data_IF_356890522372
#
_entry.id   IF_356890522372
#
_cell.length_a   1.000
_cell.length_b   1.000
_cell.length_c   1.000
_cell.angle_alpha   90.00
_cell.angle_beta   90.00
_cell.angle_gamma   90.00
#
_symmetry.space_group_name_H-M   'P 1'
#
loop_
_entity.id
_entity.type
_entity.pdbx_description
1 polymer ?
2 non-polymer ?
3 non-polymer ?
4 water ?
#
# COMPACT_ATOMS: atom_id res chain seq x y z
N UNK A 10 9.33 -22.43 -6.86
CA UNK A 10 9.72 -22.71 -8.28
C UNK A 10 10.56 -21.58 -8.87
N UNK A 11 11.68 -21.94 -9.48
CA UNK A 11 12.59 -20.97 -10.08
C UNK A 11 12.63 -21.01 -11.61
N UNK A 12 12.70 -19.84 -12.22
CA UNK A 12 12.76 -19.73 -13.67
C UNK A 12 14.21 -19.80 -14.13
N UNK A 13 14.49 -20.51 -15.24
CA UNK A 13 15.86 -20.58 -15.72
C UNK A 13 16.45 -19.19 -15.96
N UNK A 14 17.68 -19.03 -15.53
CA UNK A 14 18.38 -17.77 -15.66
C UNK A 14 18.58 -17.30 -17.11
N UNK A 15 18.04 -16.12 -17.45
CA UNK A 15 18.21 -15.61 -18.82
C UNK A 15 19.69 -15.36 -19.10
N UNK A 16 20.15 -15.79 -20.28
CA UNK A 16 21.53 -15.65 -20.73
C UNK A 16 22.23 -14.34 -20.38
N UNK A 17 21.49 -13.24 -20.44
CA UNK A 17 22.07 -11.93 -20.17
C UNK A 17 22.24 -11.53 -18.71
N UNK A 18 21.70 -12.32 -17.79
CA UNK A 18 21.82 -12.00 -16.38
C UNK A 18 23.05 -12.64 -15.72
N UNK A 19 23.88 -11.81 -15.06
CA UNK A 19 25.10 -12.25 -14.39
C UNK A 19 24.94 -13.48 -13.51
N UNK A 20 26.05 -14.21 -13.39
CA UNK A 20 26.10 -15.44 -12.61
C UNK A 20 26.02 -15.11 -11.11
N UNK A 21 26.80 -14.11 -10.72
CA UNK A 21 26.93 -13.67 -9.35
C UNK A 21 25.82 -12.78 -8.78
N UNK A 22 24.86 -12.40 -9.60
CA UNK A 22 23.79 -11.52 -9.12
C UNK A 22 22.51 -12.21 -8.72
N UNK A 23 22.50 -13.54 -8.75
CA UNK A 23 21.32 -14.30 -8.40
C UNK A 23 21.09 -14.47 -6.91
N UNK A 24 19.95 -13.94 -6.45
CA UNK A 24 19.53 -14.01 -5.06
C UNK A 24 18.03 -14.35 -5.13
N UNK A 25 17.72 -15.63 -5.02
CA UNK A 25 16.33 -16.09 -5.13
C UNK A 25 15.36 -15.61 -4.05
N UNK A 26 15.03 -14.33 -4.07
CA UNK A 26 14.08 -13.78 -3.10
C UNK A 26 12.68 -14.00 -3.67
N UNK A 27 11.78 -14.57 -2.87
CA UNK A 27 10.40 -14.76 -3.33
C UNK A 27 9.55 -13.66 -2.72
N UNK A 28 9.28 -12.61 -3.48
CA UNK A 28 8.51 -11.49 -2.95
C UNK A 28 7.16 -11.85 -2.33
N UNK A 29 6.57 -12.97 -2.73
CA UNK A 29 5.29 -13.37 -2.16
C UNK A 29 5.42 -14.35 -1.01
N UNK A 30 6.66 -14.78 -0.74
CA UNK A 30 6.89 -15.71 0.35
C UNK A 30 8.37 -15.71 0.76
N UNK A 31 8.79 -14.64 1.46
CA UNK A 31 10.17 -14.44 1.93
C UNK A 31 10.55 -15.42 3.05
N UNK A 32 11.80 -15.88 3.00
CA UNK A 32 12.31 -16.83 3.99
C UNK A 32 12.15 -16.36 5.44
N UNK A 33 12.61 -15.16 5.72
CA UNK A 33 12.52 -14.63 7.08
C UNK A 33 11.19 -14.00 7.42
N UNK A 34 10.12 -14.48 6.77
CA UNK A 34 8.77 -13.95 7.01
C UNK A 34 8.36 -14.10 8.47
N UNK A 35 8.92 -15.12 9.14
CA UNK A 35 8.62 -15.40 10.54
C UNK A 35 9.03 -14.32 11.51
N UNK A 36 10.01 -13.52 11.12
CA UNK A 36 10.51 -12.44 11.98
C UNK A 36 9.85 -11.10 11.68
N UNK A 37 8.76 -11.13 10.91
CA UNK A 37 8.07 -9.91 10.53
C UNK A 37 8.28 -9.74 9.04
N UNK A 38 7.34 -9.12 8.33
CA UNK A 38 7.51 -8.98 6.90
C UNK A 38 8.56 -7.95 6.49
N UNK A 39 8.69 -6.88 7.23
CA UNK A 39 9.70 -5.89 6.86
C UNK A 39 11.09 -6.49 7.11
N UNK A 40 11.19 -7.33 8.13
CA UNK A 40 12.45 -7.96 8.45
C UNK A 40 12.80 -8.98 7.40
N UNK A 41 11.79 -9.61 6.82
CA UNK A 41 12.02 -10.61 5.79
C UNK A 41 12.63 -9.94 4.56
N UNK A 42 12.08 -8.78 4.20
CA UNK A 42 12.56 -8.03 3.05
C UNK A 42 13.89 -7.35 3.28
N UNK A 43 14.27 -7.19 4.55
CA UNK A 43 15.54 -6.53 4.90
C UNK A 43 16.78 -7.38 4.64
N UNK A 44 16.59 -8.69 4.49
CA UNK A 44 17.71 -9.58 4.22
C UNK A 44 18.36 -9.15 2.92
N UNK A 45 17.53 -8.65 2.01
CA UNK A 45 18.01 -8.17 0.72
C UNK A 45 18.99 -7.04 0.88
N UNK A 46 19.15 -6.55 2.10
CA UNK A 46 20.06 -5.44 2.34
C UNK A 46 21.23 -5.80 3.23
N UNK A 47 21.43 -7.10 3.45
CA UNK A 47 22.55 -7.55 4.27
C UNK A 47 23.87 -7.21 3.56
N UNK A 48 24.92 -7.11 4.36
CA UNK A 48 26.26 -6.77 3.87
C UNK A 48 26.69 -7.49 2.58
N UNK A 49 26.28 -8.75 2.42
CA UNK A 49 26.69 -9.50 1.26
C UNK A 49 25.75 -9.52 0.05
N UNK A 50 24.77 -8.61 0.03
CA UNK A 50 23.84 -8.59 -1.09
C UNK A 50 24.09 -7.39 -2.00
N UNK A 51 24.30 -7.62 -3.31
CA UNK A 51 24.55 -6.57 -4.29
C UNK A 51 23.43 -5.53 -4.28
N UNK A 52 23.74 -4.31 -4.67
CA UNK A 52 22.74 -3.25 -4.70
C UNK A 52 21.58 -3.68 -5.59
N UNK A 53 21.93 -4.32 -6.70
CA UNK A 53 20.97 -4.76 -7.69
C UNK A 53 21.12 -6.26 -7.99
N UNK A 54 20.12 -7.05 -7.62
CA UNK A 54 20.17 -8.49 -7.85
C UNK A 54 19.04 -9.03 -8.75
N UNK A 55 19.19 -10.29 -9.12
CA UNK A 55 18.20 -10.94 -9.94
C UNK A 55 17.69 -12.18 -9.23
N UNK A 56 16.38 -12.31 -9.14
CA UNK A 56 15.78 -13.46 -8.48
C UNK A 56 15.09 -14.31 -9.53
N UNK A 57 15.19 -15.62 -9.37
CA UNK A 57 14.58 -16.56 -10.29
C UNK A 57 13.20 -16.93 -9.83
N UNK A 58 12.71 -16.21 -8.82
CA UNK A 58 11.37 -16.47 -8.30
C UNK A 58 10.37 -15.69 -9.15
N UNK A 59 9.16 -16.22 -9.25
CA UNK A 59 8.06 -15.62 -10.00
C UNK A 59 8.40 -15.13 -11.41
N UNK A 60 8.94 -16.00 -12.24
CA UNK A 60 9.28 -15.62 -13.60
C UNK A 60 10.66 -15.02 -13.78
N UNK A 61 11.36 -14.78 -12.67
CA UNK A 61 12.68 -14.19 -12.74
C UNK A 61 12.58 -12.69 -12.95
N UNK A 62 13.22 -11.92 -12.08
CA UNK A 62 13.18 -10.46 -12.22
C UNK A 62 14.24 -9.78 -11.38
N UNK A 63 14.54 -8.53 -11.73
CA UNK A 63 15.53 -7.75 -10.99
C UNK A 63 14.93 -7.22 -9.71
N UNK A 64 15.79 -6.78 -8.81
CA UNK A 64 15.36 -6.21 -7.53
C UNK A 64 16.38 -5.22 -7.03
N UNK A 65 16.03 -3.94 -7.01
CA UNK A 65 16.92 -2.91 -6.50
C UNK A 65 16.75 -3.05 -4.99
N UNK A 66 17.86 -3.18 -4.26
CA UNK A 66 17.81 -3.37 -2.82
C UNK A 66 18.15 -2.13 -1.99
N UNK A 67 18.56 -1.07 -2.67
CA UNK A 67 18.93 0.16 -1.98
C UNK A 67 18.03 1.32 -2.40
N UNK A 68 17.65 2.16 -1.44
CA UNK A 68 16.80 3.30 -1.76
C UNK A 68 17.33 4.19 -2.86
N UNK A 69 18.65 4.22 -3.01
CA UNK A 69 19.30 5.03 -4.02
C UNK A 69 18.91 4.55 -5.42
N UNK A 70 19.00 3.24 -5.64
CA UNK A 70 18.63 2.69 -6.92
C UNK A 70 17.13 2.78 -7.08
N UNK A 71 16.40 2.35 -6.06
CA UNK A 71 14.94 2.40 -6.07
C UNK A 71 14.45 3.78 -6.49
N UNK A 72 14.87 4.82 -5.77
CA UNK A 72 14.47 6.19 -6.05
C UNK A 72 14.86 6.59 -7.48
N UNK A 73 16.07 6.21 -7.86
CA UNK A 73 16.61 6.50 -9.19
C UNK A 73 15.71 5.90 -10.28
N UNK A 74 15.50 4.59 -10.23
CA UNK A 74 14.66 3.90 -11.23
C UNK A 74 13.26 4.50 -11.29
N UNK A 75 12.69 4.82 -10.14
CA UNK A 75 11.37 5.41 -10.13
C UNK A 75 11.33 6.80 -10.75
N UNK A 76 12.48 7.42 -10.94
CA UNK A 76 12.48 8.75 -11.53
C UNK A 76 12.66 8.69 -13.04
N UNK A 77 13.35 7.65 -13.51
CA UNK A 77 13.62 7.47 -14.93
C UNK A 77 12.58 6.60 -15.64
N UNK A 78 11.41 7.18 -15.91
CA UNK A 78 10.33 6.47 -16.58
C UNK A 78 10.66 6.23 -18.04
N UNK A 79 11.69 6.92 -18.51
CA UNK A 79 12.12 6.79 -19.89
C UNK A 79 12.65 5.37 -20.08
N UNK A 80 13.28 4.82 -19.05
CA UNK A 80 13.79 3.46 -19.14
C UNK A 80 12.90 2.51 -18.37
N UNK A 81 12.51 2.92 -17.17
CA UNK A 81 11.66 2.09 -16.34
C UNK A 81 10.20 2.53 -16.49
N UNK A 82 9.51 1.83 -17.39
CA UNK A 82 8.12 2.10 -17.69
C UNK A 82 7.17 1.46 -16.71
N UNK A 83 6.05 2.12 -16.46
CA UNK A 83 5.00 1.65 -15.55
C UNK A 83 3.99 0.79 -16.31
N UNK A 84 4.25 0.59 -17.59
CA UNK A 84 3.36 -0.19 -18.45
C UNK A 84 3.05 -1.56 -17.88
N UNK A 85 4.08 -2.20 -17.33
CA UNK A 85 3.99 -3.51 -16.75
C UNK A 85 4.65 -3.39 -15.37
N UNK A 86 3.95 -2.78 -14.40
CA UNK A 86 4.36 -2.52 -13.02
C UNK A 86 4.33 -3.68 -12.03
N UNK A 87 3.62 -4.74 -12.35
CA UNK A 87 3.50 -5.87 -11.43
C UNK A 87 4.35 -7.10 -11.77
N UNK A 88 4.54 -7.95 -10.77
CA UNK A 88 5.27 -9.20 -10.94
C UNK A 88 4.34 -10.30 -10.40
N UNK A 89 4.26 -11.45 -11.09
CA UNK A 89 4.96 -11.86 -12.32
C UNK A 89 4.56 -11.06 -13.55
N UNK A 90 5.25 -11.32 -14.65
CA UNK A 90 4.99 -10.62 -15.91
C UNK A 90 3.51 -10.69 -16.31
N UNK A 91 2.88 -11.85 -16.08
CA UNK A 91 1.48 -12.03 -16.41
C UNK A 91 0.62 -11.02 -15.67
N UNK A 92 1.01 -10.70 -14.44
CA UNK A 92 0.27 -9.75 -13.63
C UNK A 92 0.48 -8.34 -14.17
N UNK A 93 1.73 -7.97 -14.40
CA UNK A 93 2.02 -6.65 -14.92
C UNK A 93 1.44 -6.42 -16.32
N UNK A 94 1.60 -7.40 -17.20
CA UNK A 94 1.10 -7.26 -18.56
C UNK A 94 -0.40 -7.01 -18.53
N UNK A 95 -1.09 -7.70 -17.62
CA UNK A 95 -2.51 -7.58 -17.47
C UNK A 95 -2.89 -6.26 -16.81
N UNK A 96 -2.01 -5.78 -15.92
CA UNK A 96 -2.29 -4.53 -15.23
C UNK A 96 -2.46 -3.38 -16.23
N UNK A 97 -3.61 -2.72 -16.18
CA UNK A 97 -3.85 -1.62 -17.10
C UNK A 97 -4.62 -0.48 -16.46
N UNK A 98 -4.54 -0.41 -15.13
CA UNK A 98 -5.19 0.64 -14.36
C UNK A 98 -4.61 1.99 -14.74
N UNK A 99 -5.48 3.00 -14.84
CA UNK A 99 -5.08 4.35 -15.19
C UNK A 99 -5.12 5.24 -13.95
N UNK A 100 -4.07 6.05 -13.75
CA UNK A 100 -2.87 6.21 -14.57
C UNK A 100 -1.66 5.41 -14.08
N UNK A 101 -1.87 4.56 -13.09
CA UNK A 101 -0.76 3.81 -12.52
C UNK A 101 0.08 2.99 -13.52
N UNK A 102 -0.48 2.66 -14.67
CA UNK A 102 0.29 1.88 -15.65
C UNK A 102 0.72 2.71 -16.85
N UNK A 103 0.59 4.03 -16.72
CA UNK A 103 0.97 4.92 -17.81
C UNK A 103 2.21 5.69 -17.42
N UNK A 104 2.97 6.12 -18.41
CA UNK A 104 4.15 6.92 -18.16
C UNK A 104 3.86 8.34 -18.59
N UNK A 105 4.59 9.31 -18.04
CA UNK A 105 4.35 10.70 -18.46
C UNK A 105 4.72 10.75 -19.93
N UNK A 106 4.18 11.69 -20.70
CA UNK A 106 3.24 12.74 -20.34
C UNK A 106 1.79 12.26 -20.38
N UNK A 107 1.59 11.09 -20.97
CA UNK A 107 0.25 10.53 -21.10
C UNK A 107 -0.53 10.47 -19.79
N UNK A 108 0.20 10.24 -18.70
CA UNK A 108 -0.39 10.13 -17.37
C UNK A 108 -1.06 11.40 -16.81
N UNK A 109 -0.36 12.51 -16.92
CA UNK A 109 -0.81 13.81 -16.42
C UNK A 109 -2.32 14.02 -16.34
N UNK A 110 -2.98 13.95 -17.49
CA UNK A 110 -4.43 14.13 -17.59
C UNK A 110 -5.26 13.28 -16.63
N UNK A 111 -5.10 11.97 -16.75
CA UNK A 111 -5.84 11.02 -15.91
C UNK A 111 -5.53 11.16 -14.42
N UNK A 112 -4.24 11.31 -14.08
CA UNK A 112 -3.86 11.46 -12.69
C UNK A 112 -4.50 12.73 -12.10
N UNK A 113 -4.69 13.73 -12.94
CA UNK A 113 -5.29 14.99 -12.52
C UNK A 113 -6.77 14.80 -12.17
N UNK A 114 -7.46 13.99 -12.95
CA UNK A 114 -8.88 13.71 -12.72
C UNK A 114 -9.00 12.84 -11.46
N UNK A 115 -8.08 11.90 -11.32
CA UNK A 115 -8.07 10.98 -10.18
C UNK A 115 -7.81 11.75 -8.90
N UNK A 116 -6.98 12.78 -9.02
CA UNK A 116 -6.62 13.61 -7.88
C UNK A 116 -7.84 14.36 -7.37
N UNK A 117 -8.83 14.55 -8.23
CA UNK A 117 -10.02 15.27 -7.80
C UNK A 117 -10.88 14.46 -6.86
N UNK A 118 -10.80 13.13 -6.95
CA UNK A 118 -11.64 12.27 -6.12
C UNK A 118 -11.04 11.76 -4.80
N UNK A 119 -9.77 12.03 -4.54
CA UNK A 119 -9.15 11.57 -3.30
C UNK A 119 -8.10 12.52 -2.77
N UNK A 120 -7.90 13.63 -3.46
CA UNK A 120 -6.91 14.59 -3.02
C UNK A 120 -7.24 15.24 -1.70
N UNK A 121 -6.37 16.14 -1.28
CA UNK A 121 -6.54 16.87 -0.03
C UNK A 121 -7.91 17.55 0.11
N UNK A 122 -8.37 18.27 -0.93
CA UNK A 122 -9.68 18.94 -0.84
C UNK A 122 -10.76 17.95 -0.42
N UNK A 123 -10.75 16.78 -1.05
CA UNK A 123 -11.72 15.76 -0.72
C UNK A 123 -11.55 15.32 0.74
N UNK A 124 -10.29 15.11 1.14
CA UNK A 124 -9.98 14.66 2.49
C UNK A 124 -10.40 15.67 3.56
N UNK A 125 -10.29 16.94 3.24
CA UNK A 125 -10.69 17.95 4.21
C UNK A 125 -12.19 17.96 4.42
N UNK A 126 -12.96 17.92 3.35
CA UNK A 126 -14.41 17.94 3.50
C UNK A 126 -14.91 16.65 4.13
N UNK A 127 -14.05 15.64 4.17
CA UNK A 127 -14.39 14.33 4.76
C UNK A 127 -13.88 14.16 6.19
N UNK A 128 -13.01 15.07 6.64
CA UNK A 128 -12.44 14.94 7.98
C UNK A 128 -13.45 14.58 9.07
N UNK A 129 -14.52 15.35 9.19
CA UNK A 129 -15.53 15.09 10.22
C UNK A 129 -16.06 13.66 10.23
N UNK A 130 -16.45 13.14 9.06
CA UNK A 130 -16.98 11.78 8.92
C UNK A 130 -15.92 10.77 9.33
N UNK A 131 -14.74 10.90 8.74
CA UNK A 131 -13.62 10.01 9.05
C UNK A 131 -13.42 9.92 10.56
N UNK A 132 -13.42 11.07 11.20
CA UNK A 132 -13.23 11.17 12.63
C UNK A 132 -14.39 10.57 13.38
N UNK A 133 -15.60 10.89 12.96
CA UNK A 133 -16.78 10.38 13.61
C UNK A 133 -16.84 8.86 13.49
N UNK A 134 -16.51 8.34 12.32
CA UNK A 134 -16.53 6.91 12.10
C UNK A 134 -15.53 6.20 13.03
N UNK A 135 -14.32 6.74 13.12
CA UNK A 135 -13.32 6.13 13.99
C UNK A 135 -13.86 6.05 15.42
N UNK A 136 -14.38 7.18 15.91
CA UNK A 136 -14.92 7.23 17.27
C UNK A 136 -16.04 6.21 17.47
N UNK A 137 -17.06 6.31 16.62
CA UNK A 137 -18.20 5.41 16.66
C UNK A 137 -17.78 3.95 16.69
N UNK A 138 -16.81 3.62 15.85
CA UNK A 138 -16.28 2.26 15.74
C UNK A 138 -15.54 1.86 17.02
N UNK A 139 -14.69 2.73 17.51
CA UNK A 139 -13.91 2.47 18.72
C UNK A 139 -14.77 2.42 19.96
N UNK A 140 -15.70 3.37 20.09
CA UNK A 140 -16.59 3.43 21.24
C UNK A 140 -17.34 2.11 21.37
N UNK A 141 -17.65 1.51 20.22
CA UNK A 141 -18.34 0.25 20.17
C UNK A 141 -17.48 -0.85 20.80
N UNK A 142 -16.26 -1.00 20.32
CA UNK A 142 -15.34 -2.00 20.82
C UNK A 142 -14.94 -1.78 22.29
N UNK A 143 -14.54 -0.55 22.61
CA UNK A 143 -14.09 -0.18 23.95
C UNK A 143 -14.55 -0.99 25.17
N UNK A 144 -15.87 -1.12 25.39
CA UNK A 144 -16.36 -1.89 26.54
C UNK A 144 -16.14 -3.39 26.46
N UNK A 145 -15.86 -3.88 25.26
CA UNK A 145 -15.64 -5.31 25.07
C UNK A 145 -14.36 -5.81 25.72
N UNK A 146 -13.39 -4.92 25.88
CA UNK A 146 -12.12 -5.32 26.48
C UNK A 146 -11.33 -6.27 25.60
N UNK A 147 -11.67 -6.33 24.32
CA UNK A 147 -10.97 -7.20 23.38
C UNK A 147 -11.46 -6.99 21.96
N UNK A 148 -10.66 -7.41 20.99
CA UNK A 148 -11.03 -7.28 19.59
C UNK A 148 -10.08 -7.94 18.59
N UNK A 149 -10.62 -8.22 17.42
CA UNK A 149 -9.85 -8.78 16.32
C UNK A 149 -9.64 -7.54 15.46
N UNK A 150 -8.57 -6.82 15.75
CA UNK A 150 -8.26 -5.57 15.09
C UNK A 150 -8.42 -5.48 13.58
N UNK A 151 -7.71 -6.34 12.86
CA UNK A 151 -7.76 -6.33 11.40
C UNK A 151 -9.19 -6.25 10.87
N UNK A 152 -10.06 -7.08 11.43
CA UNK A 152 -11.44 -7.10 10.98
C UNK A 152 -12.41 -6.19 11.71
N UNK A 153 -12.09 -5.79 12.94
CA UNK A 153 -12.97 -4.92 13.72
C UNK A 153 -12.74 -3.42 13.54
N UNK A 154 -11.59 -3.05 13.00
CA UNK A 154 -11.28 -1.64 12.79
C UNK A 154 -10.41 -1.37 11.57
N UNK A 155 -9.25 -2.04 11.52
CA UNK A 155 -8.33 -1.86 10.42
C UNK A 155 -9.04 -1.95 9.06
N UNK A 156 -10.05 -2.81 8.96
CA UNK A 156 -10.79 -2.97 7.72
C UNK A 156 -12.02 -2.09 7.61
N UNK A 157 -12.96 -2.19 8.57
CA UNK A 157 -14.15 -1.34 8.45
C UNK A 157 -13.86 0.17 8.32
N UNK A 158 -12.90 0.66 9.09
CA UNK A 158 -12.55 2.08 9.08
C UNK A 158 -12.17 2.63 7.68
N UNK A 159 -11.04 2.18 7.11
CA UNK A 159 -10.67 2.72 5.80
C UNK A 159 -11.67 2.39 4.70
N UNK A 160 -12.14 1.16 4.68
CA UNK A 160 -13.06 0.74 3.63
C UNK A 160 -14.38 1.49 3.58
N UNK A 161 -15.03 1.69 4.71
CA UNK A 161 -16.30 2.40 4.71
C UNK A 161 -16.11 3.80 4.18
N UNK A 162 -15.03 4.45 4.62
CA UNK A 162 -14.75 5.80 4.17
C UNK A 162 -14.58 5.79 2.65
N UNK A 163 -13.84 4.81 2.15
CA UNK A 163 -13.59 4.70 0.73
C UNK A 163 -14.89 4.45 -0.01
N UNK A 164 -15.73 3.58 0.55
CA UNK A 164 -17.00 3.28 -0.08
C UNK A 164 -17.90 4.52 -0.12
N UNK A 165 -17.83 5.34 0.92
CA UNK A 165 -18.62 6.56 0.99
C UNK A 165 -18.05 7.48 -0.07
N UNK A 166 -16.74 7.47 -0.16
CA UNK A 166 -15.98 8.26 -1.12
C UNK A 166 -16.42 7.95 -2.54
N UNK A 167 -16.35 6.68 -2.91
CA UNK A 167 -16.71 6.18 -4.23
C UNK A 167 -18.23 6.21 -4.45
N UNK A 168 -18.98 6.25 -3.37
CA UNK A 168 -20.42 6.25 -3.48
C UNK A 168 -20.93 4.85 -3.73
N UNK A 169 -20.23 3.86 -3.18
CA UNK A 169 -20.61 2.47 -3.35
C UNK A 169 -21.25 1.86 -2.09
N UNK A 170 -22.33 1.08 -2.27
CA UNK A 170 -22.99 0.47 -1.11
C UNK A 170 -21.98 -0.34 -0.32
N UNK A 171 -22.13 -0.37 0.99
CA UNK A 171 -21.22 -1.09 1.85
C UNK A 171 -21.36 -2.61 1.77
N UNK A 172 -22.51 -3.07 1.26
CA UNK A 172 -22.76 -4.50 1.13
C UNK A 172 -21.73 -5.17 0.24
N UNK A 173 -21.20 -4.41 -0.71
CA UNK A 173 -20.22 -4.95 -1.65
C UNK A 173 -18.81 -5.02 -1.07
N UNK A 174 -18.63 -4.56 0.15
CA UNK A 174 -17.29 -4.57 0.73
C UNK A 174 -16.55 -5.91 0.69
N UNK A 175 -17.18 -6.99 1.19
CA UNK A 175 -16.48 -8.28 1.16
C UNK A 175 -16.09 -8.69 -0.24
N UNK A 176 -17.00 -8.48 -1.20
CA UNK A 176 -16.73 -8.83 -2.58
C UNK A 176 -15.53 -8.07 -3.11
N UNK A 177 -15.67 -6.75 -3.20
CA UNK A 177 -14.61 -5.89 -3.68
C UNK A 177 -13.31 -6.12 -2.92
N UNK A 178 -13.40 -6.34 -1.61
CA UNK A 178 -12.23 -6.57 -0.79
C UNK A 178 -11.46 -7.82 -1.19
N UNK A 179 -12.18 -8.94 -1.30
CA UNK A 179 -11.56 -10.20 -1.68
C UNK A 179 -10.80 -10.08 -3.01
N UNK A 180 -11.52 -9.66 -4.05
CA UNK A 180 -10.90 -9.49 -5.36
C UNK A 180 -9.64 -8.62 -5.30
N UNK A 181 -9.75 -7.47 -4.65
CA UNK A 181 -8.62 -6.56 -4.51
C UNK A 181 -7.42 -7.27 -3.87
N UNK A 182 -7.69 -8.09 -2.86
CA UNK A 182 -6.65 -8.84 -2.18
C UNK A 182 -5.95 -9.81 -3.12
N UNK A 183 -6.69 -10.29 -4.11
CA UNK A 183 -6.13 -11.23 -5.08
C UNK A 183 -5.13 -10.54 -6.00
N UNK A 184 -5.22 -9.23 -6.12
CA UNK A 184 -4.28 -8.51 -6.94
C UNK A 184 -2.98 -8.22 -6.18
N UNK A 185 -3.08 -8.08 -4.85
CA UNK A 185 -1.90 -7.79 -4.03
C UNK A 185 -1.26 -9.03 -3.40
N UNK A 186 -2.08 -9.89 -2.81
CA UNK A 186 -1.62 -11.13 -2.19
C UNK A 186 -2.52 -12.25 -2.69
N UNK A 187 -2.19 -12.84 -3.85
CA UNK A 187 -2.97 -13.93 -4.44
C UNK A 187 -3.00 -15.20 -3.57
N UNK A 188 -4.19 -15.65 -3.19
CA UNK A 188 -4.28 -16.86 -2.39
C UNK A 188 -4.01 -18.06 -3.30
N UNK A 189 -3.95 -17.79 -4.60
CA UNK A 189 -3.69 -18.85 -5.56
C UNK A 189 -4.91 -19.25 -6.38
N UNK A 190 -6.09 -18.99 -5.84
CA UNK A 190 -7.35 -19.34 -6.52
C UNK A 190 -7.48 -18.69 -7.90
N UNK A 191 -7.18 -17.40 -7.99
CA UNK A 191 -7.30 -16.73 -9.27
C UNK A 191 -6.08 -15.92 -9.66
N UNK A 192 -5.91 -15.72 -10.97
CA UNK A 192 -4.79 -14.95 -11.47
C UNK A 192 -5.12 -13.48 -11.32
N UNK A 193 -4.13 -12.62 -11.59
CA UNK A 193 -4.36 -11.19 -11.48
C UNK A 193 -5.39 -10.75 -12.51
N UNK A 194 -5.21 -11.18 -13.75
CA UNK A 194 -6.13 -10.83 -14.82
C UNK A 194 -7.58 -11.05 -14.43
N UNK A 195 -7.87 -12.26 -13.96
CA UNK A 195 -9.23 -12.62 -13.57
C UNK A 195 -9.79 -11.72 -12.49
N UNK A 196 -8.97 -11.45 -11.48
CA UNK A 196 -9.40 -10.58 -10.40
C UNK A 196 -9.73 -9.22 -11.01
N UNK A 197 -8.80 -8.69 -11.81
CA UNK A 197 -9.00 -7.39 -12.45
C UNK A 197 -10.29 -7.40 -13.25
N UNK A 198 -10.43 -8.39 -14.12
CA UNK A 198 -11.63 -8.52 -14.93
C UNK A 198 -12.89 -8.50 -14.07
N UNK A 199 -12.83 -9.17 -12.93
CA UNK A 199 -13.98 -9.24 -12.02
C UNK A 199 -14.32 -7.84 -11.50
N UNK A 200 -13.31 -7.09 -11.08
CA UNK A 200 -13.52 -5.74 -10.56
C UNK A 200 -14.08 -4.83 -11.64
N UNK A 201 -13.60 -4.99 -12.86
CA UNK A 201 -14.06 -4.20 -13.98
C UNK A 201 -15.53 -4.46 -14.25
N UNK A 202 -15.93 -5.71 -14.08
CA UNK A 202 -17.32 -6.09 -14.30
C UNK A 202 -18.23 -5.42 -13.29
N UNK A 203 -17.68 -5.16 -12.10
CA UNK A 203 -18.46 -4.51 -11.07
C UNK A 203 -18.64 -3.04 -11.44
N UNK A 204 -17.51 -2.42 -11.80
CA UNK A 204 -17.48 -1.02 -12.14
C UNK A 204 -18.26 -0.62 -13.41
N UNK A 205 -17.99 -1.29 -14.52
CA UNK A 205 -18.65 -0.94 -15.78
C UNK A 205 -20.13 -0.57 -15.72
N UNK A 206 -20.97 -1.42 -15.11
CA UNK A 206 -22.40 -1.07 -15.05
C UNK A 206 -22.58 0.21 -14.26
N UNK A 207 -21.87 0.31 -13.15
CA UNK A 207 -21.93 1.48 -12.30
C UNK A 207 -21.49 2.76 -13.05
N UNK A 208 -20.43 2.63 -13.86
CA UNK A 208 -19.92 3.77 -14.63
C UNK A 208 -20.96 4.25 -15.63
N UNK A 209 -21.58 3.29 -16.30
CA UNK A 209 -22.60 3.55 -17.31
C UNK A 209 -23.73 4.40 -16.75
N UNK A 210 -24.24 4.03 -15.59
CA UNK A 210 -25.34 4.74 -14.95
C UNK A 210 -24.93 6.15 -14.56
N UNK A 211 -23.81 6.22 -13.85
CA UNK A 211 -23.28 7.49 -13.36
C UNK A 211 -22.86 8.45 -14.47
N UNK A 212 -22.41 7.90 -15.58
CA UNK A 212 -21.97 8.71 -16.71
C UNK A 212 -23.05 9.71 -17.13
N UNK A 213 -24.30 9.33 -16.97
CA UNK A 213 -25.43 10.20 -17.32
C UNK A 213 -25.35 11.51 -16.55
N UNK A 214 -25.98 11.53 -15.38
CA UNK A 214 -26.00 12.70 -14.52
C UNK A 214 -24.66 12.89 -13.81
N UNK A 215 -24.36 14.13 -13.39
CA UNK A 215 -23.11 14.44 -12.69
C UNK A 215 -22.97 13.56 -11.45
N UNK A 216 -22.55 14.15 -10.34
CA UNK A 216 -22.39 13.35 -9.14
C UNK A 216 -21.14 13.69 -8.37
N UNK A 217 -21.30 13.75 -7.06
CA UNK A 217 -20.20 14.07 -6.18
C UNK A 217 -19.26 12.90 -5.89
N UNK A 218 -19.74 11.67 -6.02
CA UNK A 218 -18.92 10.49 -5.77
C UNK A 218 -17.79 10.32 -6.79
N UNK A 219 -16.75 9.59 -6.40
CA UNK A 219 -15.59 9.36 -7.23
C UNK A 219 -15.92 8.82 -8.62
N UNK A 220 -16.75 7.78 -8.65
CA UNK A 220 -17.11 7.18 -9.92
C UNK A 220 -17.78 8.18 -10.87
N UNK A 221 -18.63 9.06 -10.35
CA UNK A 221 -19.28 10.06 -11.21
C UNK A 221 -18.21 10.98 -11.77
N UNK A 222 -17.44 11.59 -10.89
CA UNK A 222 -16.38 12.51 -11.30
C UNK A 222 -15.58 11.91 -12.44
N UNK A 223 -15.12 10.67 -12.25
CA UNK A 223 -14.33 10.00 -13.28
C UNK A 223 -15.15 9.71 -14.54
N UNK A 224 -16.35 9.18 -14.37
CA UNK A 224 -17.21 8.85 -15.51
C UNK A 224 -17.59 10.07 -16.34
N UNK A 225 -17.74 11.21 -15.68
CA UNK A 225 -18.10 12.44 -16.37
C UNK A 225 -16.86 13.28 -16.65
N UNK A 226 -15.69 12.66 -16.51
CA UNK A 226 -14.45 13.36 -16.72
C UNK A 226 -14.10 13.63 -18.18
N UNK A 227 -13.08 14.46 -18.35
CA UNK A 227 -12.58 14.82 -19.67
C UNK A 227 -11.08 14.79 -19.64
N UNK A 228 -10.49 13.82 -20.31
CA UNK A 228 -9.03 13.77 -20.51
C UNK A 228 -8.63 14.27 -21.91
N UNK A 229 -7.33 14.58 -22.04
CA UNK A 229 -6.82 15.07 -23.32
C UNK A 229 -7.90 15.06 -24.41
N UNK A 230 -8.65 16.18 -24.46
CA UNK A 230 -9.65 16.32 -25.52
C UNK A 230 -10.95 15.57 -25.20
N UNK A 231 -11.49 14.89 -26.24
CA UNK A 231 -12.73 14.17 -26.07
C UNK A 231 -12.97 13.76 -24.61
N UNK A 232 -14.26 13.51 -24.34
CA UNK A 232 -14.76 12.96 -23.08
C UNK A 232 -14.12 11.61 -22.75
N UNK A 233 -14.08 11.27 -21.46
CA UNK A 233 -13.50 10.01 -21.04
C UNK A 233 -14.40 8.84 -21.43
N UNK A 234 -13.81 7.82 -22.02
CA UNK A 234 -14.58 6.65 -22.43
C UNK A 234 -14.90 5.79 -21.22
N UNK A 235 -15.80 4.84 -21.41
CA UNK A 235 -16.17 3.94 -20.33
C UNK A 235 -14.97 3.11 -19.91
N UNK A 236 -14.22 2.59 -20.89
CA UNK A 236 -13.04 1.78 -20.63
C UNK A 236 -12.00 2.57 -19.82
N UNK A 237 -11.82 3.82 -20.18
CA UNK A 237 -10.86 4.66 -19.48
C UNK A 237 -11.36 4.82 -18.06
N UNK A 238 -12.64 5.18 -17.92
CA UNK A 238 -13.27 5.36 -16.63
C UNK A 238 -13.02 4.12 -15.78
N UNK A 239 -13.24 2.96 -16.40
CA UNK A 239 -13.05 1.67 -15.76
C UNK A 239 -11.62 1.52 -15.24
N UNK A 240 -10.65 1.80 -16.12
CA UNK A 240 -9.23 1.70 -15.78
C UNK A 240 -8.83 2.69 -14.69
N UNK A 241 -9.52 3.82 -14.64
CA UNK A 241 -9.25 4.82 -13.64
C UNK A 241 -9.78 4.40 -12.28
N UNK A 242 -11.01 3.90 -12.24
CA UNK A 242 -11.58 3.47 -10.98
C UNK A 242 -10.75 2.36 -10.40
N UNK A 243 -10.34 1.43 -11.25
CA UNK A 243 -9.53 0.32 -10.79
C UNK A 243 -8.34 0.75 -9.97
N UNK A 244 -7.61 1.73 -10.48
CA UNK A 244 -6.41 2.23 -9.83
C UNK A 244 -6.65 2.70 -8.40
N UNK A 245 -7.92 2.81 -8.01
CA UNK A 245 -8.25 3.28 -6.67
C UNK A 245 -8.62 2.18 -5.68
N UNK A 246 -8.91 0.99 -6.19
CA UNK A 246 -9.31 -0.13 -5.35
C UNK A 246 -8.26 -0.59 -4.34
N UNK A 247 -7.03 -0.78 -4.81
CA UNK A 247 -5.99 -1.25 -3.91
C UNK A 247 -5.78 -0.30 -2.74
N UNK A 248 -5.77 0.99 -3.02
CA UNK A 248 -5.55 1.96 -1.97
C UNK A 248 -6.72 2.14 -1.02
N UNK A 249 -7.93 2.14 -1.57
CA UNK A 249 -9.10 2.31 -0.74
C UNK A 249 -9.52 1.06 0.00
N UNK A 250 -9.01 -0.08 -0.45
CA UNK A 250 -9.36 -1.35 0.18
C UNK A 250 -8.17 -2.11 0.74
N UNK A 251 -6.99 -1.89 0.18
CA UNK A 251 -5.83 -2.67 0.62
C UNK A 251 -4.46 -1.97 0.62
N UNK A 252 -4.18 -1.25 1.70
CA UNK A 252 -2.90 -0.55 1.90
C UNK A 252 -3.01 0.09 3.26
N UNK A 253 -4.03 0.94 3.41
CA UNK A 253 -4.26 1.61 4.68
C UNK A 253 -4.67 0.51 5.64
N UNK A 254 -5.64 -0.27 5.21
CA UNK A 254 -6.12 -1.37 6.02
C UNK A 254 -4.93 -2.11 6.64
N UNK A 255 -4.04 -2.61 5.82
CA UNK A 255 -2.90 -3.34 6.35
C UNK A 255 -1.92 -2.50 7.15
N UNK A 256 -1.77 -1.23 6.77
CA UNK A 256 -0.83 -0.38 7.47
C UNK A 256 -1.23 -0.18 8.91
N UNK A 257 -2.52 0.05 9.14
CA UNK A 257 -3.01 0.25 10.50
C UNK A 257 -2.70 -0.96 11.38
N UNK A 258 -2.83 -2.16 10.84
CA UNK A 258 -2.55 -3.34 11.63
C UNK A 258 -1.08 -3.43 12.00
N UNK A 259 -0.19 -3.06 11.09
CA UNK A 259 1.24 -3.09 11.39
C UNK A 259 1.52 -2.12 12.52
N UNK A 260 1.07 -0.89 12.31
CA UNK A 260 1.26 0.19 13.28
C UNK A 260 0.62 -0.10 14.62
N UNK A 261 -0.58 -0.67 14.59
CA UNK A 261 -1.30 -0.96 15.82
C UNK A 261 -0.72 -2.19 16.51
N UNK A 262 -0.18 -3.13 15.74
CA UNK A 262 0.43 -4.32 16.31
C UNK A 262 1.63 -3.87 17.13
N UNK A 263 2.40 -2.95 16.55
CA UNK A 263 3.58 -2.40 17.20
C UNK A 263 3.18 -1.71 18.49
N UNK A 264 2.21 -0.79 18.41
CA UNK A 264 1.73 -0.06 19.58
C UNK A 264 1.24 -0.98 20.70
N UNK A 265 0.69 -2.13 20.33
CA UNK A 265 0.19 -3.07 21.33
C UNK A 265 1.36 -3.76 22.03
N UNK A 266 2.47 -3.90 21.32
CA UNK A 266 3.64 -4.56 21.88
C UNK A 266 4.62 -3.58 22.51
N UNK A 267 4.35 -2.28 22.36
CA UNK A 267 5.23 -1.27 22.91
C UNK A 267 4.53 -0.20 23.72
N UNK A 268 4.28 -0.47 25.00
CA UNK A 268 3.61 0.49 25.89
C UNK A 268 4.34 1.84 25.90
N UNK A 269 5.68 1.78 25.85
CA UNK A 269 6.51 2.98 25.87
C UNK A 269 6.07 3.95 24.79
N UNK A 270 6.08 3.51 23.54
CA UNK A 270 5.66 4.37 22.46
C UNK A 270 4.21 4.82 22.62
N UNK A 271 3.39 3.99 23.26
CA UNK A 271 2.01 4.36 23.47
C UNK A 271 1.95 5.50 24.46
N UNK A 272 2.58 5.33 25.62
CA UNK A 272 2.60 6.36 26.64
C UNK A 272 3.07 7.69 26.05
N UNK A 273 4.12 7.62 25.24
CA UNK A 273 4.69 8.80 24.60
C UNK A 273 3.65 9.62 23.85
N UNK A 274 2.83 8.95 23.05
CA UNK A 274 1.80 9.62 22.26
C UNK A 274 0.66 10.09 23.16
N UNK A 275 0.30 9.25 24.13
CA UNK A 275 -0.76 9.54 25.07
C UNK A 275 -0.51 10.86 25.78
N UNK A 276 0.70 11.05 26.30
CA UNK A 276 1.01 12.27 27.03
C UNK A 276 1.67 13.35 26.21
N UNK A 277 1.86 13.08 24.93
CA UNK A 277 2.46 14.04 24.03
C UNK A 277 1.76 13.96 22.68
N UNK A 278 0.44 14.23 22.68
CA UNK A 278 -0.44 14.20 21.52
C UNK A 278 0.17 14.84 20.28
N UNK A 279 0.70 16.04 20.45
CA UNK A 279 1.32 16.78 19.36
C UNK A 279 2.31 15.96 18.53
N UNK A 280 2.78 14.84 19.07
CA UNK A 280 3.73 14.02 18.35
C UNK A 280 3.06 13.00 17.42
N UNK A 281 1.75 12.89 17.51
CA UNK A 281 1.04 11.93 16.67
C UNK A 281 1.37 12.05 15.18
N UNK A 282 1.38 13.28 14.64
CA UNK A 282 1.69 13.42 13.21
C UNK A 282 3.08 12.88 12.87
N UNK A 283 4.08 13.26 13.66
CA UNK A 283 5.43 12.79 13.40
C UNK A 283 5.51 11.29 13.62
N UNK A 284 4.75 10.80 14.58
CA UNK A 284 4.74 9.37 14.89
C UNK A 284 4.19 8.60 13.70
N UNK A 285 3.21 9.19 13.02
CA UNK A 285 2.58 8.59 11.85
C UNK A 285 3.60 8.38 10.75
N UNK A 286 4.40 9.39 10.47
CA UNK A 286 5.41 9.26 9.42
C UNK A 286 6.47 8.22 9.75
N UNK A 287 6.87 8.12 11.02
CA UNK A 287 7.89 7.15 11.40
C UNK A 287 7.34 5.76 11.23
N UNK A 288 6.08 5.56 11.60
CA UNK A 288 5.46 4.24 11.43
C UNK A 288 5.35 3.93 9.95
N UNK A 289 5.14 4.97 9.14
CA UNK A 289 5.03 4.81 7.69
C UNK A 289 6.37 4.38 7.11
N UNK A 290 7.46 4.80 7.73
CA UNK A 290 8.78 4.41 7.26
C UNK A 290 9.06 2.98 7.73
N UNK A 291 8.86 2.74 9.02
CA UNK A 291 9.13 1.46 9.63
C UNK A 291 8.29 0.31 9.11
N UNK A 292 7.00 0.53 8.99
CA UNK A 292 6.12 -0.51 8.51
C UNK A 292 5.60 -0.22 7.11
N UNK A 293 6.47 0.35 6.27
CA UNK A 293 6.14 0.64 4.88
C UNK A 293 5.74 -0.74 4.36
N UNK A 294 4.89 -0.81 3.35
CA UNK A 294 4.42 -2.10 2.92
C UNK A 294 4.19 -2.36 1.42
N UNK A 295 4.48 -1.40 0.55
CA UNK A 295 4.24 -1.63 -0.86
C UNK A 295 5.53 -1.95 -1.59
N UNK A 296 5.41 -2.76 -2.64
CA UNK A 296 6.57 -3.14 -3.42
C UNK A 296 6.17 -3.56 -4.82
N UNK A 297 6.25 -2.64 -5.77
CA UNK A 297 5.93 -3.00 -7.15
C UNK A 297 7.16 -2.59 -7.95
N UNK A 298 7.06 -2.56 -9.28
CA UNK A 298 8.23 -2.22 -10.05
C UNK A 298 7.97 -1.59 -11.41
N UNK A 299 8.89 -1.80 -12.33
CA UNK A 299 8.79 -1.24 -13.66
C UNK A 299 9.30 -2.23 -14.68
N UNK A 300 9.09 -1.93 -15.95
CA UNK A 300 9.57 -2.80 -17.02
C UNK A 300 10.49 -1.99 -17.93
N UNK A 301 11.58 -2.61 -18.38
CA UNK A 301 12.56 -1.96 -19.23
C UNK A 301 12.04 -1.64 -20.64
N UNK A 302 12.27 -0.41 -21.08
CA UNK A 302 11.84 0.02 -22.40
C UNK A 302 12.89 -0.29 -23.46
N UNK A 303 14.10 -0.59 -23.02
CA UNK A 303 15.17 -0.91 -23.95
C UNK A 303 16.33 -1.49 -23.19
N UNK A 304 17.36 -1.92 -23.93
CA UNK A 304 18.56 -2.47 -23.29
C UNK A 304 19.16 -1.26 -22.59
N UNK A 305 19.60 -1.46 -21.36
CA UNK A 305 20.15 -0.36 -20.58
C UNK A 305 21.08 -0.87 -19.49
N UNK A 306 22.26 -0.27 -19.42
CA UNK A 306 23.22 -0.65 -18.38
C UNK A 306 22.92 0.29 -17.22
N UNK A 307 22.46 -0.30 -16.13
CA UNK A 307 22.09 0.45 -14.94
C UNK A 307 22.98 0.02 -13.77
N UNK A 308 23.90 0.90 -13.36
CA UNK A 308 24.81 0.61 -12.26
C UNK A 308 25.64 -0.65 -12.47
N UNK A 309 26.25 -0.74 -13.65
CA UNK A 309 27.08 -1.90 -13.97
C UNK A 309 26.34 -3.11 -14.51
N UNK A 310 25.03 -3.18 -14.26
CA UNK A 310 24.26 -4.32 -14.73
C UNK A 310 23.59 -4.01 -16.07
N UNK A 311 23.62 -4.99 -16.98
CA UNK A 311 23.03 -4.82 -18.29
C UNK A 311 21.60 -5.35 -18.31
N UNK A 312 20.63 -4.43 -18.33
CA UNK A 312 19.22 -4.81 -18.37
C UNK A 312 18.79 -4.84 -19.82
N UNK A 313 18.01 -5.86 -20.20
CA UNK A 313 17.55 -5.99 -21.58
C UNK A 313 16.12 -5.45 -21.70
N UNK A 314 15.71 -5.13 -22.92
CA UNK A 314 14.36 -4.62 -23.15
C UNK A 314 13.36 -5.71 -22.73
N UNK A 315 12.37 -5.34 -21.93
CA UNK A 315 11.38 -6.33 -21.53
C UNK A 315 11.59 -6.87 -20.14
N UNK A 316 12.75 -6.62 -19.56
CA UNK A 316 13.03 -7.08 -18.20
C UNK A 316 12.17 -6.33 -17.21
N UNK A 317 11.85 -6.99 -16.11
CA UNK A 317 11.07 -6.38 -15.07
C UNK A 317 11.97 -6.19 -13.87
N UNK A 318 11.77 -5.06 -13.19
CA UNK A 318 12.58 -4.79 -12.03
C UNK A 318 11.71 -4.35 -10.87
N UNK A 319 11.90 -5.03 -9.76
CA UNK A 319 11.19 -4.74 -8.54
C UNK A 319 11.92 -3.63 -7.80
N UNK A 320 11.16 -2.61 -7.41
CA UNK A 320 11.69 -1.46 -6.70
C UNK A 320 10.84 -1.38 -5.43
N UNK A 321 11.10 -2.27 -4.46
CA UNK A 321 10.32 -2.27 -3.22
C UNK A 321 10.27 -0.90 -2.59
N UNK A 322 9.09 -0.29 -2.58
CA UNK A 322 8.96 1.03 -1.97
C UNK A 322 9.30 0.93 -0.47
N UNK A 323 9.03 -0.24 0.11
CA UNK A 323 9.29 -0.45 1.53
C UNK A 323 10.76 -0.58 1.95
N UNK A 324 11.67 -0.73 0.99
CA UNK A 324 13.07 -0.87 1.32
C UNK A 324 13.84 0.41 1.54
N UNK A 325 13.47 1.47 0.83
CA UNK A 325 14.16 2.74 0.97
C UNK A 325 14.32 3.15 2.44
N UNK A 326 13.21 3.25 3.16
CA UNK A 326 13.24 3.66 4.55
C UNK A 326 13.87 2.68 5.52
N UNK A 327 14.18 1.47 5.05
CA UNK A 327 14.79 0.47 5.91
C UNK A 327 16.28 0.41 5.63
N UNK A 328 16.69 1.07 4.55
CA UNK A 328 18.09 1.12 4.16
C UNK A 328 18.87 1.87 5.25
N UNK A 329 19.75 1.16 5.95
CA UNK A 329 20.56 1.73 7.00
C UNK A 329 21.34 2.94 6.49
N UNK A 330 21.52 2.99 5.16
CA UNK A 330 22.24 4.07 4.51
C UNK A 330 21.41 5.35 4.45
N UNK A 331 20.12 5.25 4.78
CA UNK A 331 19.25 6.41 4.76
C UNK A 331 18.65 6.68 6.13
N UNK A 332 18.68 5.68 7.02
CA UNK A 332 18.13 5.83 8.36
C UNK A 332 18.88 4.93 9.33
N UNK A 333 19.65 5.54 10.24
CA UNK A 333 20.41 4.79 11.24
C UNK A 333 19.49 3.91 12.07
N UNK A 334 19.97 2.71 12.44
CA UNK A 334 19.17 1.76 13.22
C UNK A 334 17.74 1.76 12.70
N UNK A 335 17.57 1.51 11.39
CA UNK A 335 16.28 1.49 10.67
C UNK A 335 15.15 0.67 11.26
N UNK A 336 15.47 -0.45 11.88
CA UNK A 336 14.44 -1.31 12.45
C UNK A 336 13.89 -0.80 13.78
N UNK A 337 14.50 0.27 14.29
CA UNK A 337 14.04 0.86 15.55
C UNK A 337 13.04 1.97 15.28
N UNK A 338 11.99 2.00 16.08
CA UNK A 338 10.96 3.02 15.94
C UNK A 338 11.25 4.19 16.87
N UNK A 339 11.59 5.31 16.27
CA UNK A 339 11.91 6.51 17.02
C UNK A 339 11.06 7.69 16.54
N UNK A 340 10.01 8.00 17.29
CA UNK A 340 9.12 9.10 16.92
C UNK A 340 9.86 10.43 16.85
N UNK A 341 11.06 10.45 17.39
CA UNK A 341 11.85 11.67 17.41
C UNK A 341 12.96 11.66 16.37
N UNK A 342 12.82 10.78 15.38
CA UNK A 342 13.81 10.68 14.32
C UNK A 342 13.92 12.02 13.61
N UNK A 343 15.13 12.56 13.57
CA UNK A 343 15.37 13.85 12.95
C UNK A 343 15.00 13.89 11.47
N UNK A 344 15.46 12.88 10.72
CA UNK A 344 15.16 12.86 9.30
C UNK A 344 14.55 11.52 8.88
N UNK A 345 13.22 11.50 8.84
CA UNK A 345 12.47 10.32 8.45
C UNK A 345 12.44 10.20 6.92
N UNK A 346 13.41 9.47 6.37
CA UNK A 346 13.48 9.30 4.93
C UNK A 346 12.81 7.98 4.50
N UNK A 347 11.99 8.05 3.46
CA UNK A 347 11.29 6.86 2.96
C UNK A 347 10.62 7.08 1.60
N UNK A 348 10.13 5.99 1.01
CA UNK A 348 9.43 6.03 -0.28
C UNK A 348 8.17 5.18 -0.17
N UNK A 349 7.56 5.20 1.02
CA UNK A 349 6.36 4.43 1.32
C UNK A 349 5.18 4.75 0.40
N UNK A 350 5.01 6.02 0.04
CA UNK A 350 3.95 6.43 -0.86
C UNK A 350 4.52 6.52 -2.26
N UNK A 351 5.65 5.85 -2.46
CA UNK A 351 6.25 5.85 -3.77
C UNK A 351 7.17 7.01 -4.04
N UNK A 352 7.69 7.04 -5.26
CA UNK A 352 8.62 8.08 -5.70
C UNK A 352 8.46 8.29 -7.20
N UNK A 353 8.48 9.55 -7.61
CA UNK A 353 8.34 9.84 -9.02
C UNK A 353 6.95 10.34 -9.39
N UNK A 354 6.66 10.33 -10.68
CA UNK A 354 5.39 10.82 -11.17
C UNK A 354 4.17 10.05 -10.70
N UNK A 355 4.41 8.90 -10.06
CA UNK A 355 3.29 8.08 -9.59
C UNK A 355 3.10 8.11 -8.09
N UNK A 356 3.67 9.12 -7.44
CA UNK A 356 3.53 9.30 -6.00
C UNK A 356 2.08 9.07 -5.63
N UNK A 357 1.83 8.35 -4.55
CA UNK A 357 0.48 8.03 -4.13
C UNK A 357 -0.50 9.21 -4.07
N UNK A 358 -1.61 9.10 -4.80
CA UNK A 358 -2.61 10.14 -4.84
C UNK A 358 -3.48 10.12 -3.59
N UNK A 359 -3.43 9.02 -2.85
CA UNK A 359 -4.22 8.93 -1.64
C UNK A 359 -3.50 9.07 -0.33
N UNK A 360 -2.23 9.47 -0.39
CA UNK A 360 -1.42 9.60 0.84
C UNK A 360 -2.04 10.57 1.84
N UNK A 361 -2.80 11.54 1.36
CA UNK A 361 -3.44 12.50 2.25
C UNK A 361 -4.57 11.80 2.99
N UNK A 362 -5.36 11.03 2.27
CA UNK A 362 -6.44 10.29 2.89
C UNK A 362 -5.79 9.29 3.86
N UNK A 363 -4.73 8.62 3.40
CA UNK A 363 -4.01 7.65 4.22
C UNK A 363 -3.58 8.23 5.56
N UNK A 364 -2.76 9.28 5.50
CA UNK A 364 -2.26 9.94 6.71
C UNK A 364 -3.34 10.39 7.68
N UNK A 365 -4.44 10.91 7.16
CA UNK A 365 -5.54 11.38 7.99
C UNK A 365 -6.15 10.21 8.76
N UNK A 366 -6.41 9.12 8.05
CA UNK A 366 -7.00 7.94 8.67
C UNK A 366 -6.06 7.39 9.72
N UNK A 367 -4.76 7.46 9.45
CA UNK A 367 -3.77 6.96 10.39
C UNK A 367 -3.70 7.88 11.60
N UNK A 368 -3.75 9.18 11.36
CA UNK A 368 -3.70 10.16 12.43
C UNK A 368 -4.97 10.15 13.28
N UNK A 369 -6.12 9.97 12.63
CA UNK A 369 -7.40 9.92 13.36
C UNK A 369 -7.47 8.63 14.18
N UNK A 370 -6.89 7.56 13.64
CA UNK A 370 -6.89 6.28 14.34
C UNK A 370 -6.07 6.39 15.62
N UNK A 371 -4.82 6.81 15.48
CA UNK A 371 -3.93 6.95 16.63
C UNK A 371 -4.54 7.87 17.68
N UNK A 372 -5.11 8.97 17.22
CA UNK A 372 -5.69 9.95 18.12
C UNK A 372 -6.90 9.40 18.88
N UNK A 373 -7.94 8.99 18.15
CA UNK A 373 -9.14 8.48 18.80
C UNK A 373 -8.92 7.18 19.57
N UNK A 374 -8.08 6.30 19.04
CA UNK A 374 -7.83 5.04 19.75
C UNK A 374 -7.13 5.22 21.08
N UNK A 375 -5.95 5.81 21.06
CA UNK A 375 -5.18 6.03 22.28
C UNK A 375 -5.94 6.80 23.35
N UNK A 376 -6.82 7.69 22.94
CA UNK A 376 -7.61 8.47 23.89
C UNK A 376 -8.57 7.60 24.67
N UNK A 377 -9.32 6.76 23.95
CA UNK A 377 -10.30 5.88 24.56
C UNK A 377 -9.73 4.57 25.09
N UNK A 378 -8.75 4.03 24.37
CA UNK A 378 -8.10 2.78 24.75
C UNK A 378 -6.60 2.98 24.68
N UNK A 379 -6.01 3.63 25.70
CA UNK A 379 -4.57 3.90 25.79
C UNK A 379 -3.75 2.70 26.23
N UNK A 380 -4.38 1.82 27.00
CA UNK A 380 -3.69 0.66 27.51
C UNK A 380 -4.30 -0.61 26.95
N UNK A 381 -3.50 -1.33 26.16
CA UNK A 381 -3.92 -2.57 25.54
C UNK A 381 -2.68 -3.35 25.12
N UNK A 382 -2.88 -4.62 24.79
CA UNK A 382 -1.75 -5.46 24.36
C UNK A 382 -2.26 -6.68 23.61
N UNK A 383 -1.37 -7.35 22.90
CA UNK A 383 -1.75 -8.53 22.14
C UNK A 383 -2.29 -9.61 23.07
N UNK A 384 -3.41 -10.21 22.67
CA UNK A 384 -4.03 -11.27 23.47
C UNK A 384 -2.95 -12.22 23.95
N UNK A 385 -3.08 -12.72 25.19
CA UNK A 385 -2.12 -13.64 25.82
C UNK A 385 -1.82 -14.85 24.93
N UNK A 386 -0.53 -15.18 24.84
CA UNK A 386 -0.13 -16.32 24.03
C UNK A 386 -0.70 -16.36 22.62
N UNK A 387 -0.19 -15.49 21.76
CA UNK A 387 -0.63 -15.41 20.38
C UNK A 387 0.54 -14.93 19.54
N UNK A 388 0.67 -15.47 18.34
CA UNK A 388 1.74 -15.09 17.43
C UNK A 388 1.13 -14.36 16.26
N UNK A 389 1.62 -13.15 16.00
CA UNK A 389 1.09 -12.39 14.90
C UNK A 389 1.80 -12.81 13.61
N UNK A 390 1.00 -13.12 12.58
CA UNK A 390 1.54 -13.53 11.29
C UNK A 390 1.35 -12.47 10.22
N UNK A 391 2.36 -12.35 9.37
CA UNK A 391 2.35 -11.39 8.26
C UNK A 391 2.27 -12.15 6.95
N UNK A 392 1.99 -11.42 5.88
CA UNK A 392 1.93 -11.99 4.55
C UNK A 392 2.65 -11.01 3.64
N UNK A 393 3.36 -11.54 2.67
CA UNK A 393 4.11 -10.69 1.76
C UNK A 393 3.59 -10.75 0.33
N UNK A 394 3.53 -9.59 -0.32
CA UNK A 394 3.08 -9.50 -1.69
C UNK A 394 3.24 -8.09 -2.22
N UNK A 395 2.45 -7.71 -3.23
CA UNK A 395 2.52 -6.36 -3.79
C UNK A 395 2.30 -5.40 -2.63
N UNK A 396 1.43 -5.82 -1.72
CA UNK A 396 1.10 -5.07 -0.54
C UNK A 396 1.12 -6.10 0.59
N UNK A 397 2.08 -5.98 1.49
CA UNK A 397 2.18 -6.92 2.60
C UNK A 397 1.15 -6.51 3.64
N UNK A 398 0.72 -7.47 4.46
CA UNK A 398 -0.26 -7.18 5.47
C UNK A 398 -0.16 -8.07 6.70
N UNK A 399 -1.10 -7.90 7.62
CA UNK A 399 -1.10 -8.69 8.83
C UNK A 399 -2.32 -9.58 8.77
N UNK A 400 -2.11 -10.87 9.02
CA UNK A 400 -3.16 -11.86 8.97
C UNK A 400 -4.27 -11.67 10.01
N UNK A 401 -3.90 -11.35 11.24
CA UNK A 401 -4.87 -11.13 12.31
C UNK A 401 -4.18 -10.50 13.50
N UNK A 402 -4.92 -9.72 14.27
CA UNK A 402 -4.35 -9.05 15.43
C UNK A 402 -5.26 -9.03 16.66
N UNK A 403 -5.21 -10.11 17.46
CA UNK A 403 -6.02 -10.23 18.68
C UNK A 403 -5.49 -9.28 19.77
N UNK A 404 -6.29 -8.28 20.10
CA UNK A 404 -5.92 -7.31 21.13
C UNK A 404 -6.86 -7.47 22.29
N UNK A 405 -6.35 -7.22 23.49
CA UNK A 405 -7.14 -7.31 24.69
C UNK A 405 -6.79 -6.18 25.63
N UNK A 406 -7.74 -5.81 26.49
CA UNK A 406 -7.54 -4.71 27.43
C UNK A 406 -8.61 -4.78 28.50
N UNK A 407 -8.39 -4.07 29.61
CA UNK A 407 -9.37 -4.02 30.69
C UNK A 407 -10.30 -2.81 30.44
N UNK A 408 -11.61 -3.06 30.30
CA UNK A 408 -12.58 -2.00 30.05
C UNK A 408 -12.53 -0.87 31.06
N UNK A 409 -12.29 -1.20 32.33
CA UNK A 409 -12.22 -0.19 33.39
C UNK A 409 -11.20 0.90 33.08
N UNK A 410 -10.16 0.55 32.32
CA UNK A 410 -9.12 1.51 31.97
C UNK A 410 -9.50 2.38 30.78
N UNK A 411 -10.50 1.96 30.00
CA UNK A 411 -10.88 2.75 28.83
C UNK A 411 -11.61 4.04 29.19
N UNK A 412 -11.74 4.93 28.21
CA UNK A 412 -12.40 6.22 28.41
C UNK A 412 -13.28 6.60 27.22
N UNK A 413 -14.29 7.41 27.50
CA UNK A 413 -15.20 7.88 26.46
C UNK A 413 -15.14 9.41 26.42
N UNK A 414 -14.88 9.95 25.22
CA UNK A 414 -14.81 11.40 25.05
C UNK A 414 -15.89 11.88 24.10
X LIG B 1 0.13 4.91 -5.92
X LIG B 1 1.56 3.60 -1.47
X LIG B 1 -2.91 4.49 0.23
X LIG B 1 -4.36 5.72 -4.23
X LIG B 1 0.92 4.48 -4.87
X LIG B 1 2.35 4.09 -4.96
X LIG B 1 2.73 3.71 -3.71
X LIG B 1 1.56 3.86 -2.84
X LIG B 1 4.09 3.22 -3.28
X LIG B 1 3.20 4.11 -6.20
X LIG B 1 2.90 3.02 -7.18
X LIG B 1 3.76 3.02 -8.44
X LIG B 1 4.62 3.91 -8.59
X LIG B 1 3.57 2.09 -9.27
X LIG B 1 0.49 3.73 -0.60
X LIG B 1 0.52 3.43 0.83
X LIG B 1 -0.74 3.68 1.30
X LIG B 1 -1.55 4.13 0.16
X LIG B 1 1.73 2.94 1.58
X LIG B 1 -1.29 3.56 2.68
X LIG B 1 -0.80 4.03 3.81
X LIG B 1 -3.73 4.90 -0.82
X LIG B 1 -5.15 5.24 -0.72
X LIG B 1 -5.56 5.58 -1.98
X LIG B 1 -4.38 5.46 -2.85
X LIG B 1 -5.94 5.22 0.57
X LIG B 1 -6.90 6.03 -2.43
X LIG B 1 -7.98 5.27 -2.59
X LIG B 1 -3.26 5.63 -5.11
X LIG B 1 -3.29 5.93 -6.52
X LIG B 1 -2.01 5.72 -6.99
X LIG B 1 -1.22 5.27 -5.87
X LIG B 1 -4.50 6.40 -7.29
X LIG B 1 -1.54 5.90 -8.40
X LIG B 1 -0.96 7.33 -8.64
X LIG B 1 -0.49 7.49 -10.09
X LIG B 1 -0.34 8.67 -10.56
X LIG B 1 -0.26 6.43 -10.76
X LIG B 1 0.49 4.32 -3.56
X LIG B 1 -0.78 4.14 -0.96
X LIG B 1 -3.32 5.03 -2.11
X LIG B 1 -2.00 5.23 -4.75
X LIG B 1 -1.44 4.69 -2.87
X LIG C 1 -1.10 1.32 -4.70
X LIG C 1 -2.27 2.00 -4.90
X LIG C 1 -2.76 2.39 -3.75
X LIG C 1 -1.94 2.00 -2.78
X LIG C 1 -0.91 1.33 -3.34
X LIG C 1 -0.24 0.73 -5.72
#
# INVERSE_FOLDING_TARGET
TTETIQSNANLAPLPPHVPEHLVFDFDMYNPSNLSAGVQEAWAVLQESNVPDLVWTRCNGGHWIATRGQLIREAYEDYRHFSSECPFIPREAGEAYDFIPTSMDPPEQRQFRALANQVVGMPVVDKLENRIQELACSLIESLRPQGQCNFTEDYAEPFPIRIFMLLAGLPEEDIPHLKYLTDQMTRPDGSMTFAEAKEALYDYLIPIIEQRRQKPGTDAISIVANGQVNGRPITSDEAKRMCGALLVGGLDTVVNFLSFSMEFLAKSPEHRQELIERPERIPAACEELLRRFSLVADGRILTSDYEFHGVQLKKGDQILLPQMLSGLDERENAAPMHVDFSRQKVSHTTFGHGSHLCLGQHLARREIIVTLKEWLTRIPDFSIAPGAQIQHKSGIVSGVQALPLVWDPATTKAV
HEM CHA CHB CHC CHD C1A C2A C3A C4A CMA CAA CBA CGA O1A O2A C1B C2B C3B C4B CMB CAB CBB C1C C2C C3C C4C CMC CAC CBC C1D C2D C3D C4D CMD CAD CBD CGD O1D O2D NA NB NC ND FE
1MZ N1 C2 N3 C4 C5 CM1
#
